data_IF_291690259588
#
_entry.id   IF_291690259588
#
_cell.length_a   1.000
_cell.length_b   1.000
_cell.length_c   1.000
_cell.angle_alpha   90.00
_cell.angle_beta   90.00
_cell.angle_gamma   90.00
#
_symmetry.space_group_name_H-M   'P 1'
#
loop_
_entity.id
_entity.type
_entity.pdbx_description
1 polymer ?
#
# COMPACT_ATOMS: atom_id res chain seq x y z
N UNK A 1 -14.52 -15.53 -16.45
CA UNK A 1 -15.48 -14.28 -17.29
C UNK A 1 -16.09 -15.25 -18.53
N UNK A 2 -16.94 -15.47 -18.84
CA UNK A 2 -17.03 -15.85 -20.52
C UNK A 2 -17.06 -14.23 -21.34
N UNK A 3 -16.37 -14.40 -22.72
CA UNK A 3 -16.21 -13.25 -23.19
C UNK A 3 -15.25 -12.31 -23.09
N UNK A 4 -14.02 -12.71 -22.33
CA UNK A 4 -12.83 -12.22 -21.95
C UNK A 4 -11.59 -12.33 -23.11
N UNK A 5 -11.29 -11.06 -23.83
CA UNK A 5 -10.32 -11.33 -24.86
C UNK A 5 -8.88 -10.98 -24.47
N UNK A 6 -8.09 -11.39 -25.47
CA UNK A 6 -7.03 -10.72 -25.78
C UNK A 6 -6.42 -9.70 -24.98
N UNK A 7 -7.60 -8.53 -25.79
CA UNK A 7 -7.22 -6.91 -25.60
C UNK A 7 -7.49 -6.72 -23.85
N UNK A 8 -8.96 -7.32 -23.47
CA UNK A 8 -8.94 -7.23 -21.82
C UNK A 8 -8.14 -7.80 -20.98
N UNK A 9 -7.13 -8.70 -21.31
CA UNK A 9 -6.18 -9.20 -20.48
C UNK A 9 -4.85 -8.27 -20.93
N UNK A 10 -4.47 -7.52 -21.64
CA UNK A 10 -3.21 -6.46 -21.75
C UNK A 10 -3.77 -5.54 -21.00
N UNK A 11 -4.92 -4.59 -20.73
CA UNK A 11 -5.80 -3.80 -20.58
C UNK A 11 -5.64 -3.70 -19.17
N UNK A 12 -5.73 -5.17 -18.62
CA UNK A 12 -5.66 -5.26 -16.87
C UNK A 12 -4.49 -5.08 -16.47
N UNK A 13 -3.16 -5.79 -17.17
CA UNK A 13 -1.85 -6.01 -17.12
C UNK A 13 -1.38 -4.37 -17.07
N UNK A 14 -1.77 -4.21 -17.99
CA UNK A 14 -1.39 -2.06 -17.93
C UNK A 14 -2.10 -1.60 -16.93
N UNK A 15 -3.41 -1.68 -16.19
CA UNK A 15 -4.01 -1.21 -15.01
C UNK A 15 -3.07 -1.78 -13.94
N UNK A 16 -2.81 -3.24 -14.05
CA UNK A 16 -1.76 -3.81 -12.87
C UNK A 16 -0.69 -2.68 -12.81
N UNK A 17 0.27 -2.43 -13.73
CA UNK A 17 1.41 -1.99 -13.81
C UNK A 17 1.08 -0.13 -13.76
N UNK A 18 0.27 0.54 -13.90
CA UNK A 18 0.13 2.19 -13.70
C UNK A 18 -0.49 2.00 -12.39
N UNK A 19 -2.07 1.35 -11.87
CA UNK A 19 -2.80 1.64 -11.12
C UNK A 19 -2.06 2.45 -9.90
N UNK A 20 -0.90 0.93 -8.98
CA UNK A 20 -0.23 0.96 -7.61
C UNK A 20 1.03 1.82 -7.98
N UNK A 21 1.55 2.36 -9.24
CA UNK A 21 2.53 3.14 -9.06
C UNK A 21 2.63 4.75 -8.86
N UNK A 22 1.59 4.54 -9.90
CA UNK A 22 0.64 6.26 -9.93
C UNK A 22 0.43 6.34 -8.79
N UNK A 23 -0.39 5.41 -7.64
CA UNK A 23 -0.87 6.24 -6.15
C UNK A 23 0.09 6.00 -5.43
N UNK A 24 1.41 5.20 -5.51
CA UNK A 24 2.75 5.33 -4.85
C UNK A 24 2.86 7.00 -4.48
N UNK A 25 2.66 7.45 -5.76
CA UNK A 25 3.53 9.21 -6.25
C UNK A 25 2.96 10.07 -5.23
N UNK A 26 1.59 9.78 -4.84
CA UNK A 26 0.64 10.94 -3.97
C UNK A 26 2.20 11.62 -2.51
N UNK A 27 2.63 9.99 -2.14
CA UNK A 27 3.57 10.56 -1.06
C UNK A 27 5.08 11.25 -1.52
N UNK A 28 5.06 11.89 -2.64
CA UNK A 28 6.19 12.96 -3.48
C UNK A 28 5.62 14.26 -3.69
N UNK A 29 3.93 13.60 -4.03
CA UNK A 29 3.47 14.62 -4.54
C UNK A 29 3.20 15.55 -2.69
N UNK A 30 2.93 14.85 -2.35
CA UNK A 30 2.34 15.49 -0.42
C UNK A 30 3.72 16.31 -0.22
N UNK A 31 4.55 16.07 -0.28
CA UNK A 31 6.14 16.33 0.32
C UNK A 31 6.41 17.51 -0.31
N UNK A 32 6.45 17.61 -1.76
CA UNK A 32 6.71 18.81 -2.51
C UNK A 32 5.65 19.90 -2.18
N UNK A 33 4.21 19.76 -2.17
CA UNK A 33 3.57 20.47 -2.10
C UNK A 33 3.76 21.28 -0.90
N UNK A 34 4.26 20.61 0.59
CA UNK A 34 4.30 20.95 1.83
C UNK A 34 5.20 21.99 1.65
N UNK A 35 6.57 21.54 1.28
CA UNK A 35 7.86 22.11 1.61
C UNK A 35 8.01 23.05 0.65
N UNK A 36 7.21 23.32 -0.80
CA UNK A 36 7.77 24.38 -1.85
C UNK A 36 6.77 25.42 -1.69
N UNK A 37 5.35 24.64 -1.81
CA UNK A 37 4.02 25.56 -2.44
C UNK A 37 3.54 26.30 -1.11
N UNK A 38 3.44 25.63 -0.01
CA UNK A 38 3.09 26.22 1.65
C UNK A 38 3.91 26.62 2.31
N UNK A 39 4.99 26.03 1.93
CA UNK A 39 6.76 26.27 2.55
C UNK A 39 5.60 25.61 4.50
N UNK A 40 5.67 24.85 4.65
CA UNK A 40 5.54 24.36 6.39
C UNK A 40 7.29 24.22 7.03
N UNK A 41 7.18 24.54 8.21
CA UNK A 41 7.85 24.17 8.89
C UNK A 41 8.02 22.66 9.54
N UNK A 42 9.62 22.18 9.25
CA UNK A 42 9.95 20.97 9.84
C UNK A 42 9.66 19.85 10.41
N UNK A 43 9.07 20.89 11.63
CA UNK A 43 8.66 19.96 13.32
C UNK A 43 7.26 20.11 12.73
N UNK A 44 6.57 20.10 11.69
CA UNK A 44 5.20 19.97 11.35
C UNK A 44 5.01 18.92 9.94
N UNK A 45 5.63 18.76 9.67
CA UNK A 45 5.18 17.90 8.06
C UNK A 45 5.14 16.66 8.62
N UNK A 46 5.38 15.87 9.54
CA UNK A 46 5.20 14.28 9.43
C UNK A 46 3.95 14.54 10.25
N UNK A 47 3.55 15.31 10.93
CA UNK A 47 1.97 15.45 11.80
C UNK A 47 1.25 15.30 10.74
N UNK A 48 1.61 16.68 9.51
CA UNK A 48 0.43 16.69 8.52
C UNK A 48 0.65 15.81 7.60
N UNK A 49 1.31 14.92 7.02
CA UNK A 49 1.80 13.94 6.20
C UNK A 49 0.53 12.42 7.08
N UNK A 50 1.18 12.49 8.43
CA UNK A 50 0.05 11.50 9.04
C UNK A 50 -1.49 11.51 8.86
N UNK A 51 -1.65 12.67 9.25
CA UNK A 51 -3.12 13.18 9.67
C UNK A 51 -3.62 13.11 7.53
N UNK A 52 -3.17 13.62 6.85
CA UNK A 52 -3.44 13.15 5.50
C UNK A 52 -4.02 11.74 5.40
N UNK A 53 -3.13 11.13 5.61
CA UNK A 53 -2.95 9.78 5.37
C UNK A 53 -4.11 8.90 6.41
N UNK A 54 -4.57 9.56 7.51
CA UNK A 54 -5.27 9.29 8.50
C UNK A 54 -6.86 9.38 7.53
N UNK A 55 -6.92 11.10 6.81
CA UNK A 55 -8.00 11.66 6.40
C UNK A 55 -8.34 10.62 5.67
N UNK A 56 -7.36 9.91 4.61
CA UNK A 56 -7.67 9.19 3.71
C UNK A 56 -7.96 7.95 3.05
N UNK A 57 -7.88 7.35 4.47
CA UNK A 57 -8.12 5.56 5.08
C UNK A 57 -9.33 5.78 5.42
N UNK A 58 -9.47 6.84 6.62
CA UNK A 58 -11.23 6.77 7.50
C UNK A 58 -11.98 6.82 5.65
N UNK A 59 -11.85 8.10 5.01
CA UNK A 59 -12.62 7.73 3.27
C UNK A 59 -12.44 6.49 2.57
N UNK A 60 -11.32 5.82 2.53
CA UNK A 60 -11.56 5.02 2.24
C UNK A 60 -12.33 3.59 2.30
N UNK A 61 -12.49 3.94 3.86
CA UNK A 61 -13.08 2.50 4.68
C UNK A 61 -14.71 3.08 4.63
N UNK A 62 -15.09 4.29 4.61
CA UNK A 62 -16.14 4.56 4.57
C UNK A 62 -17.09 4.45 2.77
N UNK A 63 -16.28 4.68 1.54
CA UNK A 63 -16.35 4.11 0.31
C UNK A 63 -15.79 3.12 0.44
N UNK A 64 -15.76 2.02 0.72
CA UNK A 64 -15.14 0.90 -0.10
C UNK A 64 -16.77 -0.34 -0.23
N UNK A 65 -17.87 0.01 0.63
CA UNK A 65 -18.68 -0.55 0.29
C UNK A 65 -19.92 -0.51 -0.84
N UNK A 66 -20.28 0.93 -0.35
CA UNK A 66 -20.73 2.14 -1.80
C UNK A 66 -19.97 1.55 -3.09
N UNK A 67 -18.38 1.65 -3.10
CA UNK A 67 -18.31 1.74 -4.35
C UNK A 67 -18.46 -0.48 -4.88
N UNK A 68 -18.36 -0.97 -4.29
CA UNK A 68 -18.79 -2.62 -4.39
C UNK A 68 -19.89 -2.43 -4.43
N UNK A 69 -20.91 -1.83 -4.38
CA UNK A 69 -22.67 -1.89 -5.25
C UNK A 69 -22.83 -0.62 -5.87
N UNK A 70 -22.13 0.38 -6.13
CA UNK A 70 -21.88 0.89 -6.85
C UNK A 70 -21.64 0.03 -8.51
N UNK A 71 -20.43 -0.82 -8.17
CA UNK A 71 -19.51 -1.55 -9.19
C UNK A 71 -20.83 -2.90 -10.01
N UNK A 72 -21.54 -3.21 -8.90
CA UNK A 72 -22.43 -4.03 -9.15
C UNK A 72 -23.49 -3.87 -9.98
N UNK A 73 -24.03 -2.47 -10.09
CA UNK A 73 -25.12 -2.40 -10.46
C UNK A 73 -24.44 -1.28 -12.15
N UNK A 74 -23.42 -0.97 -12.54
CA UNK A 74 -22.87 0.28 -13.17
C UNK A 74 -22.11 -0.23 -13.95
N UNK A 75 -21.18 -1.65 -13.86
CA UNK A 75 -20.08 -2.30 -13.95
C UNK A 75 -18.57 -1.80 -13.60
N UNK A 76 -17.90 -2.48 -13.39
CA UNK A 76 -16.49 -2.32 -12.82
C UNK A 76 -15.75 -1.42 -14.07
N UNK A 77 -15.93 -1.91 -14.74
CA UNK A 77 -14.84 -1.04 -15.96
C UNK A 77 -15.11 0.52 -15.75
N UNK A 78 -16.28 0.64 -15.61
CA UNK A 78 -16.98 2.10 -15.20
C UNK A 78 -16.08 3.17 -14.07
N UNK A 79 -16.24 1.97 -12.96
CA UNK A 79 -15.78 2.55 -11.63
C UNK A 79 -14.11 2.50 -11.51
N UNK A 80 -13.68 1.36 -12.28
CA UNK A 80 -12.37 1.97 -12.15
C UNK A 80 -12.24 2.85 -12.88
N UNK A 81 -12.46 3.46 -14.44
CA UNK A 81 -12.28 4.79 -14.57
C UNK A 81 -12.18 5.51 -14.36
N UNK A 82 -13.87 5.77 -13.42
CA UNK A 82 -13.93 7.01 -12.70
C UNK A 82 -12.77 7.10 -11.77
N UNK A 83 -12.41 5.60 -11.12
CA UNK A 83 -11.43 5.94 -10.01
C UNK A 83 -10.08 6.69 -10.09
N UNK A 84 -9.43 6.43 -11.78
CA UNK A 84 -8.36 6.57 -11.89
C UNK A 84 -8.72 8.27 -12.30
N UNK A 85 -9.91 8.77 -13.43
CA UNK A 85 -10.24 10.07 -13.61
C UNK A 85 -10.20 11.34 -12.37
N UNK A 86 -10.68 10.00 -10.98
CA UNK A 86 -10.78 10.95 -9.83
C UNK A 86 -8.87 11.59 -9.25
N UNK A 87 -8.05 10.01 -9.06
CA UNK A 87 -6.88 10.36 -9.23
C UNK A 87 -6.34 11.26 -9.46
N UNK A 88 -5.79 11.73 -11.21
CA UNK A 88 -6.09 12.59 -12.08
C UNK A 88 -6.42 14.02 -11.50
N UNK A 89 -7.43 14.11 -11.55
CA UNK A 89 -8.14 14.98 -10.82
C UNK A 89 -7.35 15.97 -9.80
N UNK A 90 -6.80 14.85 -8.80
CA UNK A 90 -6.75 15.10 -7.43
C UNK A 90 -5.26 15.65 -7.72
N UNK A 91 -4.10 14.92 -8.69
CA UNK A 91 -2.99 14.94 -8.95
C UNK A 91 -2.70 16.28 -9.79
N UNK A 92 -4.27 16.77 -10.26
CA UNK A 92 -4.04 18.14 -11.22
C UNK A 92 -4.07 18.96 -10.28
N UNK A 93 -4.91 19.43 -9.07
CA UNK A 93 -5.15 20.14 -8.20
C UNK A 93 -4.45 20.80 -7.21
N UNK A 94 -3.63 19.45 -6.88
CA UNK A 94 -2.74 19.19 -5.85
C UNK A 94 -1.54 20.52 -5.68
N UNK A 95 -1.08 20.46 -6.63
CA UNK A 95 -0.28 22.08 -6.60
C UNK A 95 -0.83 23.47 -6.61
N UNK A 96 -2.04 23.39 -6.76
CA UNK A 96 -2.47 24.48 -6.80
C UNK A 96 -3.13 24.28 -5.20
N UNK A 97 -2.96 24.01 -4.38
CA UNK A 97 -3.55 24.30 -2.88
C UNK A 97 -2.82 25.87 -2.62
N UNK A 98 -3.38 26.20 -1.87
CA UNK A 98 -3.53 27.29 -0.95
C UNK A 98 -3.18 27.18 0.15
N UNK A 99 -3.80 26.38 0.53
CA UNK A 99 -3.68 26.14 2.65
C UNK A 99 -3.50 24.35 2.65
N UNK A 100 -3.91 24.06 3.76
CA UNK A 100 -4.02 22.99 4.23
C UNK A 100 -5.47 21.93 4.25
N UNK A 101 -6.38 23.02 4.00
CA UNK A 101 -7.72 22.87 3.93
C UNK A 101 -8.10 22.37 2.41
N UNK A 102 -7.37 23.32 1.62
CA UNK A 102 -7.72 22.78 -0.04
C UNK A 102 -7.03 21.52 -0.20
N UNK A 103 -5.52 21.83 0.31
CA UNK A 103 -5.07 20.36 0.10
C UNK A 103 -5.53 18.36 1.10
N UNK A 104 -6.30 19.16 1.98
CA UNK A 104 -6.87 18.06 2.58
C UNK A 104 -8.23 17.63 1.59
N UNK A 105 -9.04 18.86 1.04
CA UNK A 105 -9.93 18.46 -0.20
C UNK A 105 -9.65 17.70 -1.18
N UNK A 106 -8.22 18.11 -1.57
CA UNK A 106 -7.95 17.29 -2.72
C UNK A 106 -7.04 15.89 -2.32
N UNK A 107 -6.95 15.50 -1.31
CA UNK A 107 -6.57 14.34 -0.28
C UNK A 107 -7.52 13.20 -0.62
N UNK A 108 -9.14 14.33 0.21
CA UNK A 108 -10.18 13.33 0.00
C UNK A 108 -10.48 12.89 -1.46
N UNK A 109 -10.55 13.69 -2.50
CA UNK A 109 -10.83 13.24 -3.95
C UNK A 109 -9.78 12.35 -4.19
N UNK A 110 -8.46 12.08 -3.92
CA UNK A 110 -8.01 11.22 -3.82
C UNK A 110 -7.86 9.92 -3.60
N UNK A 111 -8.74 9.80 -2.41
CA UNK A 111 -8.57 8.71 -1.74
C UNK A 111 -10.16 8.15 -2.38
N UNK A 112 -10.98 8.71 -2.98
CA UNK A 112 -12.28 8.40 -3.40
C UNK A 112 -11.80 7.85 -4.52
N UNK A 113 -10.77 8.36 -5.87
CA UNK A 113 -10.15 7.54 -6.58
C UNK A 113 -9.49 6.34 -6.33
N UNK A 114 -8.52 6.35 -5.29
CA UNK A 114 -8.03 5.23 -5.01
C UNK A 114 -8.17 4.31 -4.69
N UNK A 115 -9.45 4.52 -3.99
CA UNK A 115 -10.73 3.12 -3.21
C UNK A 115 -11.49 2.79 -4.68
N UNK A 116 -11.64 3.42 -5.44
CA UNK A 116 -12.29 2.76 -7.03
C UNK A 116 -11.39 2.03 -7.35
N UNK A 117 -10.23 3.08 -7.95
CA UNK A 117 -9.26 2.07 -8.69
C UNK A 117 -8.79 0.75 -8.35
N UNK A 118 -8.27 0.84 -7.09
CA UNK A 118 -7.43 -0.38 -6.57
C UNK A 118 -8.57 -1.57 -6.17
N UNK A 119 -9.98 -1.12 -5.34
CA UNK A 119 -10.92 -2.11 -5.07
C UNK A 119 -11.03 -2.69 -6.74
N UNK A 120 -11.32 -1.86 -7.96
CA UNK A 120 -11.61 -2.61 -9.20
C UNK A 120 -10.86 -3.46 -9.83
N UNK A 121 -8.94 -3.26 -9.70
CA UNK A 121 -8.01 -3.43 -9.96
C UNK A 121 -8.36 -4.89 -9.52
N UNK A 122 -8.72 -5.58 -8.18
CA UNK A 122 -8.60 -6.40 -7.20
C UNK A 122 -9.87 -7.07 -7.53
N UNK A 123 -10.85 -7.05 -7.88
CA UNK A 123 -11.84 -7.56 -8.23
C UNK A 123 -12.08 -7.72 -9.76
N UNK A 124 -11.54 -7.24 -10.79
CA UNK A 124 -11.06 -7.76 -11.88
C UNK A 124 -10.09 -8.54 -12.23
N UNK A 125 -9.25 -8.94 -11.50
CA UNK A 125 -8.25 -9.60 -11.38
C UNK A 125 -8.42 -10.53 -10.96
N UNK A 126 -9.51 -11.33 -9.80
CA UNK A 126 -10.06 -12.52 -9.72
C UNK A 126 -11.31 -12.83 -10.60
N UNK A 127 -12.33 -11.87 -11.37
CA UNK A 127 -13.33 -12.52 -11.77
C UNK A 127 -12.66 -12.61 -13.12
N UNK A 128 -12.03 -12.10 -13.90
CA UNK A 128 -11.94 -12.52 -15.69
C UNK A 128 -11.12 -13.59 -16.08
N UNK A 129 -9.61 -14.36 -15.16
CA UNK A 129 -9.47 -15.19 -15.13
C UNK A 129 -10.96 -16.86 -15.00
N UNK A 130 -10.27 -17.92 -15.70
CA UNK A 130 -10.74 -18.83 -14.74
C UNK A 130 -10.28 -19.57 -13.95
N UNK A 131 -10.51 -20.62 -13.17
CA UNK A 131 -10.79 -21.18 -11.65
C UNK A 131 -9.33 -21.47 -11.83
N UNK A 132 -9.07 -22.59 -12.46
CA UNK A 132 -7.47 -22.59 -13.24
C UNK A 132 -6.33 -22.06 -13.31
N UNK A 133 -6.61 -20.74 -13.42
CA UNK A 133 -5.54 -19.70 -13.83
C UNK A 133 -5.49 -18.37 -13.18
N UNK A 134 -6.67 -18.06 -12.20
CA UNK A 134 -6.83 -17.44 -11.13
C UNK A 134 -5.24 -16.74 -10.26
N UNK A 135 -4.71 -17.56 -9.34
CA UNK A 135 -3.15 -17.87 -9.30
C UNK A 135 -2.58 -17.63 -9.66
N UNK A 136 -2.30 -17.68 -10.71
CA UNK A 136 -1.30 -17.31 -11.88
C UNK A 136 -1.71 -15.76 -12.48
N UNK A 137 -2.59 -15.52 -12.52
CA UNK A 137 -2.93 -14.00 -12.70
C UNK A 137 -2.74 -13.15 -11.88
N UNK A 138 -3.31 -13.44 -10.42
CA UNK A 138 -2.67 -12.61 -9.27
C UNK A 138 -1.33 -12.48 -9.14
N UNK A 139 -0.53 -13.38 -9.51
CA UNK A 139 0.86 -13.22 -9.36
C UNK A 139 1.51 -12.32 -10.24
N UNK A 140 1.17 -12.27 -11.50
CA UNK A 140 1.30 -11.10 -12.61
C UNK A 140 1.14 -10.02 -12.59
N UNK A 141 -0.22 -9.81 -11.84
CA UNK A 141 -0.54 -8.69 -11.43
C UNK A 141 0.10 -8.21 -10.43
N UNK A 142 0.69 -9.18 -9.45
CA UNK A 142 1.13 -8.57 -8.08
C UNK A 142 2.70 -8.27 -8.65
N UNK A 143 3.48 -9.05 -9.60
CA UNK A 143 4.78 -8.71 -10.35
C UNK A 143 4.06 -6.92 -10.56
N UNK A 144 3.28 -7.21 -11.67
CA UNK A 144 3.28 -5.48 -12.62
C UNK A 144 2.97 -4.96 -11.58
N UNK A 145 2.00 -4.65 -10.46
CA UNK A 145 2.40 -3.45 -9.19
C UNK A 145 2.90 -3.72 -8.70
N UNK A 146 4.22 -4.34 -8.23
CA UNK A 146 5.90 -3.82 -7.71
C UNK A 146 6.69 -3.22 -8.77
N UNK A 147 6.50 -3.72 -10.03
CA UNK A 147 7.43 -2.58 -11.02
C UNK A 147 7.13 -2.10 -11.23
N UNK A 148 5.44 -1.35 -11.21
CA UNK A 148 5.00 -0.08 -11.86
C UNK A 148 5.32 1.03 -10.33
N UNK A 149 5.49 0.36 -9.46
CA UNK A 149 5.70 1.33 -8.37
C UNK A 149 7.39 1.60 -8.05
N UNK A 150 8.15 1.02 -8.34
CA UNK A 150 9.21 1.26 -8.72
C UNK A 150 9.84 1.62 -10.47
N UNK A 151 9.14 1.54 -11.41
CA UNK A 151 9.11 2.79 -12.48
C UNK A 151 8.59 4.05 -12.51
N UNK A 152 7.35 4.02 -11.62
CA UNK A 152 7.03 5.73 -11.25
C UNK A 152 8.04 6.24 -10.06
N UNK A 153 8.81 5.75 -9.19
CA UNK A 153 9.69 5.75 -8.09
C UNK A 153 10.66 6.55 -8.72
N UNK A 154 11.06 5.62 -9.91
CA UNK A 154 12.41 5.71 -10.36
C UNK A 154 12.57 6.92 -11.71
N UNK A 155 11.31 7.06 -12.47
CA UNK A 155 11.00 8.24 -13.31
C UNK A 155 10.11 9.00 -12.82
N UNK A 156 9.49 9.42 -12.28
CA UNK A 156 8.21 10.18 -12.19
C UNK A 156 8.65 10.81 -11.01
N UNK A 157 9.10 10.72 -9.77
CA UNK A 157 9.72 11.08 -8.81
C UNK A 157 11.34 11.97 -9.27
N UNK A 158 11.38 11.64 -10.42
CA UNK A 158 12.67 12.79 -10.82
C UNK A 158 12.01 13.90 -11.46
N UNK A 159 10.86 13.90 -11.86
CA UNK A 159 10.11 14.99 -13.13
C UNK A 159 10.17 16.22 -12.14
N UNK A 160 10.17 16.58 -11.11
CA UNK A 160 10.26 18.05 -10.57
C UNK A 160 12.15 18.45 -10.81
N UNK A 161 13.20 17.41 -10.79
CA UNK A 161 14.26 17.94 -11.31
C UNK A 161 14.73 18.06 -12.29
N UNK A 162 14.41 17.48 -13.38
CA UNK A 162 14.20 17.47 -14.38
C UNK A 162 13.98 19.07 -15.35
N UNK A 163 12.40 19.06 -14.65
CA UNK A 163 12.16 20.26 -14.91
C UNK A 163 12.61 21.66 -14.33
N UNK A 164 13.32 21.62 -13.52
CA UNK A 164 14.33 22.73 -12.57
C UNK A 164 15.58 22.67 -13.28
N UNK A 165 16.05 21.53 -13.96
CA UNK A 165 17.16 21.78 -14.63
C UNK A 165 17.01 22.13 -16.10
N UNK A 166 15.65 21.73 -16.55
CA UNK A 166 15.58 22.77 -17.59
C UNK A 166 14.95 24.54 -17.46
N UNK A 167 15.27 24.98 -16.37
CA UNK A 167 14.85 26.31 -16.12
C UNK A 167 13.82 26.94 -15.19
N UNK A 168 12.81 26.10 -14.89
CA UNK A 168 12.03 26.15 -13.95
C UNK A 168 12.22 26.32 -12.63
N UNK A 169 11.19 27.46 -12.40
CA UNK A 169 11.15 27.28 -10.95
C UNK A 169 10.49 26.32 -10.07
N UNK A 170 11.18 26.07 -8.73
CA UNK A 170 10.75 24.75 -7.92
C UNK A 170 9.08 24.59 -8.15
N UNK A 171 8.48 25.45 -7.55
CA UNK A 171 7.05 25.32 -7.56
C UNK A 171 6.33 25.16 -8.97
N UNK A 172 6.76 25.64 -9.84
CA UNK A 172 6.31 24.91 -11.43
C UNK A 172 6.99 23.94 -12.06
N UNK A 173 8.11 23.26 -11.08
CA UNK A 173 9.01 22.45 -12.13
C UNK A 173 7.64 21.14 -11.12
N UNK A 174 7.55 21.33 -10.33
CA UNK A 174 6.42 20.44 -8.54
C UNK A 174 5.15 20.50 -9.86
N UNK A 175 4.65 21.18 -9.86
CA UNK A 175 3.11 21.87 -10.45
C UNK A 175 3.25 20.64 -12.33
N UNK A 176 4.43 20.98 -12.88
CA UNK A 176 4.22 20.17 -14.65
C UNK A 176 4.55 18.72 -14.14
N UNK A 177 5.69 17.85 -12.77
CA UNK A 177 5.57 16.98 -12.89
C UNK A 177 4.41 16.22 -12.26
N UNK A 178 3.48 16.73 -11.56
CA UNK A 178 1.91 16.66 -10.74
C UNK A 178 1.34 15.95 -12.10
N UNK A 179 1.05 17.20 -12.72
CA UNK A 179 -0.19 17.25 -13.98
C UNK A 179 0.62 15.96 -15.44
N UNK A 180 2.06 16.05 -15.07
CA UNK A 180 2.31 14.63 -16.13
C UNK A 180 1.79 13.33 -15.64
N UNK A 181 1.58 13.21 -14.04
CA UNK A 181 0.85 12.00 -13.41
C UNK A 181 -0.37 12.15 -13.49
N UNK A 182 -1.51 12.99 -13.85
CA UNK A 182 -2.07 13.34 -13.90
C UNK A 182 -2.91 13.03 -15.52
N UNK A 183 -1.98 13.33 -16.21
CA UNK A 183 -2.16 12.54 -17.65
C UNK A 183 -2.20 11.48 -17.87
N UNK A 184 -1.37 10.98 -17.27
CA UNK A 184 -0.94 9.29 -16.96
C UNK A 184 -2.16 8.55 -16.87
N UNK A 185 -2.97 8.93 -15.54
CA UNK A 185 -4.11 8.75 -15.07
C UNK A 185 -5.14 8.99 -15.93
N UNK A 186 -5.51 10.10 -16.27
CA UNK A 186 -6.17 9.84 -17.70
C UNK A 186 -5.78 8.85 -18.93
N UNK A 187 -4.69 8.45 -18.97
CA UNK A 187 -4.30 7.56 -20.27
C UNK A 187 -4.89 6.14 -19.64
N UNK A 188 -4.16 5.97 -18.23
CA UNK A 188 -4.75 5.02 -18.08
C UNK A 188 -6.50 4.81 -17.65
N UNK A 189 -7.18 5.53 -17.07
CA UNK A 189 -8.72 5.92 -17.48
C UNK A 189 -9.02 5.55 -18.66
N UNK A 190 -8.68 5.80 -19.99
CA UNK A 190 -9.02 5.70 -20.91
C UNK A 190 -8.65 4.31 -21.77
N UNK A 191 -7.38 3.57 -21.38
CA UNK A 191 -7.23 1.86 -21.34
C UNK A 191 -8.27 1.05 -20.85
N UNK A 192 -8.29 1.69 -19.49
CA UNK A 192 -9.27 0.98 -18.88
C UNK A 192 -11.15 0.99 -19.50
N UNK A 193 -11.61 2.12 -19.79
CA UNK A 193 -12.52 2.15 -20.05
C UNK A 193 -13.17 1.78 -21.37
N UNK A 194 -11.72 1.66 -22.41
CA UNK A 194 -12.38 1.41 -23.85
C UNK A 194 -11.81 -0.29 -23.80
N UNK A 195 -10.82 -0.74 -23.06
CA UNK A 195 -9.92 -1.93 -23.24
C UNK A 195 -10.95 -3.16 -22.34
N UNK A 196 -10.89 -2.92 -21.29
CA UNK A 196 -11.90 -3.90 -20.08
C UNK A 196 -13.17 -4.20 -20.65
N UNK A 197 -13.40 -5.52 -20.12
CA UNK A 197 -15.12 -6.01 -20.97
C UNK A 197 -16.15 -4.88 -19.98
N UNK A 198 -16.99 -4.84 -21.25
CA UNK A 198 -18.59 -4.29 -20.74
C UNK A 198 -19.24 -5.32 -19.46
N UNK A 199 -20.28 -5.25 -18.57
CA UNK A 199 -21.19 -5.74 -17.66
C UNK A 199 -20.60 -5.88 -16.77
N UNK A 200 -21.41 -6.29 -15.99
CA UNK A 200 -21.97 -6.65 -14.64
C UNK A 200 -21.72 -8.60 -14.36
N UNK A 201 -21.36 -9.54 -13.54
CA UNK A 201 -21.36 -10.29 -13.28
C UNK A 201 -22.85 -10.80 -13.05
N UNK A 202 -22.83 -11.86 -13.61
CA UNK A 202 -25.00 -12.11 -13.63
C UNK A 202 -25.02 -13.01 -12.61
N UNK A 203 -24.61 -13.16 -11.75
CA UNK A 203 -24.68 -13.79 -9.97
C UNK A 203 -25.70 -12.74 -9.29
N UNK A 204 -26.85 -13.24 -9.23
CA UNK A 204 -27.67 -12.92 -7.81
C UNK A 204 -27.19 -13.59 -6.73
N UNK A 205 -25.68 -13.28 -5.79
CA UNK A 205 -26.07 -13.99 -4.59
C UNK A 205 -26.37 -13.08 -3.46
N UNK A 206 -27.45 -14.28 -3.10
CA UNK A 206 -28.13 -13.19 -1.73
C UNK A 206 -26.55 -12.65 -0.99
N UNK A 207 -26.58 -11.33 -0.91
CA UNK A 207 -26.06 -10.94 -0.09
C UNK A 207 -26.30 -10.65 1.39
N UNK A 208 -25.40 -11.47 2.31
CA UNK A 208 -25.71 -10.88 3.77
C UNK A 208 -25.59 -10.09 4.23
N UNK A 209 -26.01 -9.19 5.19
CA UNK A 209 -25.71 -7.52 5.05
C UNK A 209 -24.35 -7.69 5.83
N UNK A 210 -23.55 -6.37 5.27
CA UNK A 210 -22.32 -6.34 5.57
C UNK A 210 -21.85 -6.47 7.30
N UNK A 211 -22.39 -5.76 7.97
CA UNK A 211 -22.64 -5.70 9.35
C UNK A 211 -23.15 -6.87 9.99
N UNK A 212 -23.66 -7.57 9.61
CA UNK A 212 -23.49 -9.06 9.70
C UNK A 212 -22.61 -10.02 9.74
N UNK A 213 -21.72 -9.92 8.44
CA UNK A 213 -20.69 -10.61 7.98
C UNK A 213 -19.26 -10.16 8.79
N UNK A 214 -19.17 -8.97 9.01
CA UNK A 214 -18.36 -8.32 10.24
C UNK A 214 -18.08 -8.84 11.64
N UNK A 215 -19.99 -9.19 12.02
CA UNK A 215 -20.13 -9.39 13.27
C UNK A 215 -19.58 -10.95 13.53
N UNK A 216 -19.84 -11.97 12.20
CA UNK A 216 -19.48 -13.23 12.00
C UNK A 216 -18.42 -13.45 12.48
N UNK A 217 -17.78 -12.99 11.58
CA UNK A 217 -15.69 -12.49 11.27
C UNK A 217 -15.54 -12.19 12.61
N UNK A 218 -15.35 -11.05 13.65
CA UNK A 218 -15.45 -10.97 14.79
C UNK A 218 -15.83 -11.96 15.85
N UNK A 219 -16.80 -12.92 15.76
CA UNK A 219 -17.10 -14.01 16.89
C UNK A 219 -16.13 -14.97 16.45
N UNK A 220 -15.50 -15.41 15.53
CA UNK A 220 -14.35 -16.22 14.96
C UNK A 220 -13.08 -15.96 15.40
N UNK A 221 -12.93 -14.55 15.88
CA UNK A 221 -11.54 -14.10 16.60
C UNK A 221 -11.58 -14.71 18.22
N UNK A 222 -12.65 -15.19 18.57
CA UNK A 222 -12.05 -16.56 19.83
C UNK A 222 -11.29 -17.30 19.42
N UNK A 223 -11.21 -17.70 18.31
CA UNK A 223 -10.19 -18.90 18.15
C UNK A 223 -8.77 -18.39 18.46
N UNK A 224 -7.94 -18.40 18.67
CA UNK A 224 -6.27 -17.74 19.08
C UNK A 224 -5.58 -17.30 17.74
N UNK A 225 -5.96 -18.32 16.38
CA UNK A 225 -5.33 -18.34 14.85
C UNK A 225 -6.01 -17.74 14.39
N UNK A 226 -7.37 -17.54 14.36
CA UNK A 226 -7.87 -16.19 13.63
C UNK A 226 -7.66 -14.97 14.55
N UNK A 227 -6.99 -14.76 15.70
CA UNK A 227 -6.46 -13.51 16.79
C UNK A 227 -5.48 -13.41 15.85
N UNK A 228 -4.27 -14.11 15.11
CA UNK A 228 -3.20 -14.15 15.05
C UNK A 228 -3.21 -14.06 13.47
N UNK A 229 -4.35 -13.89 12.74
CA UNK A 229 -4.10 -13.50 11.20
C UNK A 229 -4.94 -12.30 11.55
N UNK A 230 -5.84 -11.62 12.24
CA UNK A 230 -5.70 -10.02 12.51
C UNK A 230 -4.79 -9.16 13.60
N UNK A 231 -4.03 -9.53 13.94
CA UNK A 231 -2.84 -9.42 14.37
C UNK A 231 -1.69 -9.03 13.26
N UNK A 232 -1.72 -10.28 12.50
CA UNK A 232 -0.74 -9.82 11.24
C UNK A 232 -1.26 -9.00 10.21
N UNK A 233 -2.38 -9.00 10.24
CA UNK A 233 -3.20 -7.93 8.92
C UNK A 233 -2.72 -6.80 9.65
N UNK A 234 -3.14 -6.20 11.18
CA UNK A 234 -3.03 -5.25 11.38
C UNK A 234 -1.59 -4.49 11.40
N UNK A 235 -0.54 -4.97 11.78
CA UNK A 235 1.40 -4.56 11.29
C UNK A 235 1.10 -5.03 9.93
N UNK A 236 1.49 -5.48 9.40
CA UNK A 236 1.23 -5.71 7.94
C UNK A 236 1.05 -4.91 6.73
N UNK A 237 -0.25 -4.57 6.91
CA UNK A 237 -0.74 -3.14 6.19
C UNK A 237 -0.05 -1.78 7.10
N UNK A 238 0.20 -1.62 8.50
CA UNK A 238 1.02 -0.72 9.09
C UNK A 238 2.38 -0.44 8.45
N UNK A 239 2.72 -1.45 8.25
CA UNK A 239 4.41 -1.76 7.66
C UNK A 239 4.41 -1.27 6.36
N UNK A 240 3.19 -1.64 5.34
CA UNK A 240 3.44 -1.02 4.00
C UNK A 240 3.33 0.13 4.08
N UNK A 241 2.40 1.33 4.51
CA UNK A 241 2.45 2.63 4.62
C UNK A 241 2.84 3.64 5.33
N UNK A 242 3.87 2.85 6.19
CA UNK A 242 5.26 3.56 7.24
C UNK A 242 5.93 4.04 6.74
N UNK A 243 6.51 2.75 5.53
CA UNK A 243 7.19 2.68 4.01
C UNK A 243 6.88 3.41 3.12
N UNK A 244 6.00 3.66 2.69
CA UNK A 244 5.33 4.54 1.64
C UNK A 244 5.21 6.36 1.92
N UNK A 245 4.80 6.20 3.00
CA UNK A 245 4.95 7.75 3.41
C UNK A 245 5.80 8.14 4.08
N UNK A 246 6.42 7.76 5.55
CA UNK A 246 7.52 8.47 5.78
C UNK A 246 9.03 8.25 5.63
N UNK A 247 9.31 6.93 4.40
CA UNK A 247 11.11 6.92 4.06
C UNK A 247 11.28 7.78 2.77
N UNK A 248 10.08 8.15 2.00
CA UNK A 248 10.30 8.85 1.41
C UNK A 248 10.48 10.73 2.18
N UNK A 249 9.62 10.67 2.84
CA UNK A 249 9.87 12.11 3.80
C UNK A 249 11.41 12.35 4.58
N UNK A 250 11.44 11.45 5.29
CA UNK A 250 12.25 11.15 5.81
C UNK A 250 14.09 11.25 4.61
N UNK A 251 14.01 11.34 3.54
CA UNK A 251 15.03 11.04 2.77
C UNK A 251 14.94 12.21 1.80
N UNK A 252 13.95 13.18 1.57
CA UNK A 252 13.30 14.08 1.35
C UNK A 252 14.56 15.81 2.22
N UNK A 253 13.61 15.17 3.60
CA UNK A 253 13.79 16.25 4.77
C UNK A 253 15.84 16.20 4.64
N UNK A 254 16.20 15.09 5.13
CA UNK A 254 17.64 14.94 4.61
C UNK A 254 18.30 15.21 3.81
N UNK A 255 18.04 15.33 2.36
CA UNK A 255 18.66 15.96 1.39
C UNK A 255 18.37 17.73 1.86
N UNK A 256 17.14 18.19 2.06
CA UNK A 256 16.93 19.74 2.66
C UNK A 256 18.30 20.14 3.41
N UNK A 257 18.83 18.97 4.47
CA UNK A 257 19.86 19.12 5.85
C UNK A 257 20.87 19.43 5.07
N UNK A 258 21.07 18.82 4.17
CA UNK A 258 22.34 18.69 3.46
C UNK A 258 22.64 19.84 2.57
N UNK A 259 21.31 21.25 2.14
CA UNK A 259 21.43 22.29 1.19
C UNK A 259 20.46 21.73 -0.43
N UNK A 260 20.01 20.57 -0.19
CA UNK A 260 19.51 20.68 -1.23
C UNK A 260 18.12 21.13 -1.69
N UNK A 261 17.95 21.59 -3.23
CA UNK A 261 16.99 21.89 -3.43
C UNK A 261 15.78 21.02 -2.91
N UNK A 262 14.19 21.23 -2.86
CA UNK A 262 13.40 20.21 -2.84
C UNK A 262 13.42 19.04 -4.10
N UNK A 263 13.73 19.42 -4.84
CA UNK A 263 13.32 18.74 -6.35
C UNK A 263 14.92 17.39 -6.44
N UNK A 264 15.81 18.34 -5.74
CA UNK A 264 17.02 17.00 -5.93
C UNK A 264 17.08 16.09 -4.73
N UNK A 265 16.57 16.96 -3.29
CA UNK A 265 16.06 16.26 -2.11
C UNK A 265 15.40 14.81 -2.07
N UNK A 266 14.20 15.29 -3.22
CA UNK A 266 13.07 13.91 -3.62
C UNK A 266 13.82 13.34 -4.70
N UNK A 267 14.69 13.69 -5.09
CA UNK A 267 15.44 12.79 -6.66
C UNK A 267 16.57 11.51 -5.38
N UNK A 268 17.04 12.17 -4.88
CA UNK A 268 17.73 11.71 -3.57
C UNK A 268 16.94 10.45 -3.00
N UNK A 269 15.90 11.06 -2.31
CA UNK A 269 14.88 9.88 -1.40
C UNK A 269 14.79 9.02 -2.63
N UNK A 270 13.92 8.91 -3.18
CA UNK A 270 13.51 8.06 -4.20
C UNK A 270 14.64 6.91 -4.25
N UNK A 271 15.75 6.93 -4.37
CA UNK A 271 16.47 5.91 -4.26
C UNK A 271 16.73 5.13 -3.59
N UNK A 272 16.30 5.31 -1.94
CA UNK A 272 16.10 5.25 -0.78
C UNK A 272 14.68 3.95 -0.41
N UNK A 273 14.01 4.49 -1.14
CA UNK A 273 12.30 3.87 -1.35
C UNK A 273 12.66 2.88 -2.23
N UNK A 274 13.22 2.98 -3.65
CA UNK A 274 13.53 1.97 -4.86
C UNK A 274 13.99 1.20 -4.15
N UNK A 275 15.21 0.88 -3.58
CA UNK A 275 16.32 -0.10 -2.56
C UNK A 275 15.16 -0.74 -2.07
N UNK A 276 14.42 -0.35 -0.97
CA UNK A 276 13.37 -1.24 -0.21
C UNK A 276 12.43 -2.13 -0.80
N UNK A 277 11.92 -1.23 -2.02
CA UNK A 277 11.06 -1.73 -3.09
C UNK A 277 11.31 -2.74 -4.15
N UNK A 278 12.72 -2.44 -4.44
CA UNK A 278 13.34 -3.58 -5.69
C UNK A 278 13.69 -4.99 -4.70
N UNK A 279 14.25 -4.47 -3.12
CA UNK A 279 14.76 -5.90 -2.48
C UNK A 279 13.16 -6.78 -2.02
N UNK A 280 11.84 -6.39 -1.85
CA UNK A 280 10.79 -6.41 -1.85
C UNK A 280 10.36 -7.20 -2.98
N UNK A 281 10.52 -7.43 -3.92
CA UNK A 281 10.27 -7.89 -5.13
C UNK A 281 11.43 -9.13 -5.52
N UNK A 282 12.40 -8.77 -5.26
CA UNK A 282 13.27 -9.94 -5.68
C UNK A 282 13.44 -10.68 -5.01
N UNK A 283 13.20 -10.60 -3.67
CA UNK A 283 12.86 -11.73 -2.13
C UNK A 283 11.42 -12.57 -2.66
N UNK A 284 10.38 -11.50 -2.92
CA UNK A 284 9.33 -12.47 -3.30
C UNK A 284 8.89 -13.79 -3.20
N UNK A 285 9.44 -14.33 -4.90
CA UNK A 285 9.38 -15.76 -4.75
C UNK A 285 10.05 -17.05 -4.07
N UNK A 286 11.37 -15.94 -3.22
CA UNK A 286 11.82 -16.54 -2.28
C UNK A 286 11.59 -17.09 -0.99
N UNK A 287 10.79 -15.79 -0.55
CA UNK A 287 10.20 -15.99 0.51
C UNK A 287 8.89 -16.66 0.54
N UNK A 288 7.80 -16.58 -0.51
CA UNK A 288 6.95 -17.62 -0.88
C UNK A 288 7.28 -19.13 -1.18
N UNK A 289 8.43 -19.42 -1.44
CA UNK A 289 8.69 -20.77 -1.69
C UNK A 289 9.37 -21.13 0.00
N UNK A 290 9.62 -20.52 0.83
CA UNK A 290 10.20 -20.84 1.81
C UNK A 290 9.14 -21.22 3.00
N UNK A 291 8.00 -19.78 2.66
CA UNK A 291 7.00 -19.67 3.40
C UNK A 291 5.91 -21.06 3.40
N UNK A 292 6.16 -21.70 1.95
CA UNK A 292 4.74 -23.14 1.59
C UNK A 292 5.52 -24.50 1.81
N UNK A 293 6.90 -23.97 2.11
CA UNK A 293 7.47 -25.40 3.25
C UNK A 293 7.39 -25.42 4.95
N UNK A 294 6.74 -24.50 5.54
CA UNK A 294 6.91 -24.33 6.63
C UNK A 294 5.83 -24.31 7.19
N UNK A 295 5.26 -24.90 8.46
CA UNK A 295 3.79 -24.80 9.41
C UNK A 295 3.69 -23.20 9.35
N UNK A 296 2.47 -22.86 9.03
CA UNK A 296 1.92 -21.10 8.74
C UNK A 296 2.55 -20.29 9.85
N UNK A 297 2.30 -21.01 10.93
CA UNK A 297 1.88 -20.02 12.52
C UNK A 297 3.51 -20.06 12.26
N UNK A 298 4.25 -21.05 12.45
CA UNK A 298 6.00 -21.02 12.27
C UNK A 298 6.41 -19.53 11.78
N UNK A 299 5.61 -19.79 10.10
CA UNK A 299 6.45 -18.98 9.29
C UNK A 299 5.72 -17.88 9.51
N UNK A 300 5.03 -16.81 10.11
CA UNK A 300 4.25 -15.85 10.47
C UNK A 300 5.12 -15.98 11.80
N UNK A 301 6.04 -16.10 12.85
CA UNK A 301 6.95 -16.14 13.72
C UNK A 301 8.06 -15.47 12.77
N UNK A 302 8.76 -16.47 12.57
CA UNK A 302 9.78 -15.91 11.55
C UNK A 302 9.75 -14.77 10.76
N UNK A 303 8.64 -14.78 9.89
CA UNK A 303 8.41 -13.53 9.16
C UNK A 303 8.18 -12.05 9.96
N UNK A 304 7.57 -12.23 10.77
CA UNK A 304 7.59 -10.99 11.60
C UNK A 304 8.78 -10.59 11.93
N UNK A 305 9.63 -11.95 13.06
CA UNK A 305 10.77 -11.60 13.36
C UNK A 305 12.27 -10.82 12.30
N UNK A 306 12.09 -11.24 11.02
CA UNK A 306 12.93 -10.42 10.18
C UNK A 306 12.13 -9.29 9.71
N UNK A 307 10.97 -8.85 9.74
CA UNK A 307 9.91 -7.72 9.56
C UNK A 307 11.08 -6.72 10.74
N UNK A 308 10.52 -7.51 11.80
CA UNK A 308 11.14 -6.45 13.03
C UNK A 308 12.49 -6.13 13.37
N UNK A 309 13.81 -6.81 12.92
CA UNK A 309 14.71 -6.28 12.39
C UNK A 309 14.78 -5.53 11.47
N UNK A 310 14.36 -5.70 10.09
CA UNK A 310 14.21 -4.34 9.32
C UNK A 310 13.58 -3.08 9.74
N UNK A 311 13.08 -3.45 10.46
CA UNK A 311 12.28 -2.00 11.04
C UNK A 311 13.21 -1.54 12.30
N UNK A 312 13.93 -2.14 12.80
CA UNK A 312 14.53 -1.80 14.26
C UNK A 312 15.62 -1.43 14.07
N UNK A 313 16.27 -1.83 12.71
CA UNK A 313 17.77 -1.98 12.08
C UNK A 313 17.29 -0.29 11.73
N UNK A 314 16.01 0.85 11.67
CA UNK A 314 16.28 1.97 11.04
C UNK A 314 17.11 3.12 12.09
N UNK A 315 16.79 2.72 13.66
CA UNK A 315 17.66 3.07 14.56
C UNK A 315 18.96 4.13 14.37
N UNK A 316 19.63 2.84 13.24
CA UNK A 316 21.00 2.87 13.30
C UNK A 316 21.54 3.41 12.07
N UNK A 317 20.46 3.78 11.46
CA UNK A 317 20.76 4.74 10.30
C UNK A 317 20.78 6.60 10.82
N UNK A 318 22.31 7.12 10.92
CA UNK A 318 22.70 8.45 10.92
C UNK A 318 22.06 9.24 10.26
N UNK A 319 22.47 8.61 8.71
CA UNK A 319 22.38 9.48 7.12
C UNK A 319 21.18 8.55 6.42
N UNK A 320 20.73 8.96 5.68
CA UNK A 320 19.50 8.06 5.43
C UNK A 320 19.76 7.77 3.42
N UNK A 321 20.39 9.12 3.03
CA UNK A 321 21.29 9.22 1.99
C UNK A 321 22.17 8.44 1.70
N UNK A 322 23.51 8.30 2.89
CA UNK A 322 24.36 7.35 2.82
C UNK A 322 24.08 6.09 1.89
N UNK A 323 25.64 5.68 0.97
CA UNK A 323 25.54 3.92 0.81
C UNK A 323 25.31 3.36 1.27
N UNK A 324 26.39 3.13 2.49
CA UNK A 324 26.02 2.67 3.97
C UNK A 324 25.04 2.34 4.69
N UNK A 325 24.27 2.92 5.02
CA UNK A 325 22.72 2.51 5.40
C UNK A 325 21.88 1.90 4.19
N UNK A 326 22.19 1.70 2.49
CA UNK A 326 21.69 0.70 1.77
C UNK A 326 21.31 -0.31 2.12
N UNK A 327 21.68 -1.58 3.08
CA UNK A 327 22.18 -2.67 3.45
C UNK A 327 21.04 -2.73 4.49
N UNK A 328 20.85 -2.14 4.97
CA UNK A 328 19.61 -1.27 6.25
C UNK A 328 18.23 -1.37 5.26
N UNK A 329 17.90 -0.84 4.12
CA UNK A 329 16.87 -0.53 3.87
C UNK A 329 16.63 -1.76 2.62
N UNK A 330 17.35 -2.75 2.32
CA UNK A 330 17.57 -3.81 1.69
C UNK A 330 16.59 -4.95 2.95
N UNK A 331 17.29 -4.95 4.15
CA UNK A 331 16.70 -5.88 5.20
C UNK A 331 15.14 -5.33 5.38
N UNK A 332 15.22 -4.17 5.64
CA UNK A 332 13.51 -3.54 5.46
C UNK A 332 12.82 -3.32 4.55
N UNK A 333 12.93 -3.51 3.31
CA UNK A 333 11.97 -3.92 2.05
C UNK A 333 11.92 -5.66 2.10
N UNK A 334 12.80 -6.38 2.35
CA UNK A 334 12.38 -7.87 2.64
C UNK A 334 12.01 -7.96 3.87
N UNK A 335 11.81 -7.39 4.99
CA UNK A 335 11.15 -7.66 6.18
C UNK A 335 9.58 -7.47 5.83
N UNK A 336 9.86 -6.33 5.68
CA UNK A 336 7.99 -6.11 4.92
C UNK A 336 7.02 -6.73 4.50
N UNK A 337 8.46 -7.39 3.23
CA UNK A 337 7.98 -8.41 2.46
C UNK A 337 7.10 -9.77 2.99
N UNK A 338 7.87 -9.96 3.86
CA UNK A 338 7.94 -11.31 4.66
C UNK A 338 6.30 -10.83 5.65
N UNK A 339 6.28 -9.91 6.36
CA UNK A 339 5.23 -9.86 7.13
C UNK A 339 4.04 -9.72 5.99
N UNK A 340 4.03 -9.32 4.74
CA UNK A 340 3.00 -8.94 3.73
C UNK A 340 2.23 -10.27 3.41
N UNK A 341 3.68 -11.50 3.05
CA UNK A 341 3.43 -12.99 2.89
C UNK A 341 2.43 -13.73 3.66
N UNK A 342 3.12 -13.61 4.78
CA UNK A 342 3.00 -14.33 5.68
C UNK A 342 1.13 -14.18 6.40
N UNK A 343 1.08 -13.16 6.75
CA UNK A 343 -0.22 -12.48 6.72
C UNK A 343 -1.74 -13.03 5.66
N UNK A 344 -0.89 -13.00 4.61
CA UNK A 344 -2.00 -13.27 3.84
C UNK A 344 -1.98 -14.86 3.17
N UNK A 345 -1.07 -15.72 3.63
CA UNK A 345 -0.86 -16.64 3.82
C UNK A 345 -1.58 -17.67 4.79
N UNK A 346 -1.35 -16.96 6.44
CA UNK A 346 -1.88 -17.56 7.48
C UNK A 346 -3.59 -17.89 7.11
N UNK A 347 -3.85 -16.11 6.67
CA UNK A 347 -5.08 -15.79 6.28
C UNK A 347 -6.08 -16.95 5.35
N UNK A 348 -4.96 -17.32 4.29
CA UNK A 348 -5.64 -18.47 3.31
C UNK A 348 -5.48 -19.74 3.69
N UNK A 349 -5.09 -20.04 4.99
CA UNK A 349 -5.31 -21.42 5.71
C UNK A 349 -6.57 -21.60 6.75
N UNK A 350 -6.28 -20.78 7.76
CA UNK A 350 -7.16 -20.55 8.42
C UNK A 350 -8.40 -20.23 8.67
N UNK A 351 -8.91 -18.96 7.47
CA UNK A 351 -10.77 -18.60 7.32
C UNK A 351 -10.98 -20.10 6.52
N UNK A 352 -12.42 -20.57 7.36
CA UNK A 352 -12.97 -21.87 6.98
C UNK A 352 -13.58 -21.64 5.77
N UNK A 353 -14.03 -22.26 4.78
CA UNK A 353 -14.57 -22.06 3.19
C UNK A 353 -15.88 -21.60 3.50
N UNK A 354 -17.20 -21.69 4.37
CA UNK A 354 -17.96 -21.02 4.71
C UNK A 354 -18.26 -19.60 5.50
N UNK A 355 -17.15 -19.55 6.27
CA UNK A 355 -17.21 -18.07 6.67
C UNK A 355 -15.95 -17.19 6.41
N UNK A 356 -15.17 -17.70 5.48
CA UNK A 356 -13.90 -16.93 4.82
C UNK A 356 -14.29 -15.21 4.42
N UNK A 357 -15.50 -14.86 3.97
CA UNK A 357 -15.82 -13.86 3.80
C UNK A 357 -15.75 -12.76 4.49
N UNK A 358 -16.56 -13.52 5.77
CA UNK A 358 -16.62 -12.47 7.52
C UNK A 358 -15.13 -12.63 7.76
N UNK A 359 -14.68 -13.39 7.99
CA UNK A 359 -12.67 -13.22 8.51
C UNK A 359 -12.15 -12.54 7.62
N UNK A 360 -12.25 -12.28 6.17
CA UNK A 360 -11.61 -11.59 5.25
C UNK A 360 -12.10 -10.15 5.79
N UNK A 361 -13.24 -9.86 6.02
CA UNK A 361 -14.01 -8.26 6.23
C UNK A 361 -13.44 -7.64 7.20
N UNK A 362 -13.31 -8.77 8.60
CA UNK A 362 -12.29 -8.13 9.55
C UNK A 362 -10.83 -8.37 9.34
N UNK A 363 -10.20 -9.23 8.73
CA UNK A 363 -8.58 -8.97 8.32
C UNK A 363 -8.68 -7.61 7.51
N UNK A 364 -9.21 -7.11 6.84
CA UNK A 364 -9.73 -5.99 5.98
C UNK A 364 -9.38 -4.49 7.14
N UNK A 365 -10.32 -4.92 7.97
CA UNK A 365 -10.54 -3.80 8.82
C UNK A 365 -9.69 -3.27 9.82
N UNK A 366 -9.12 -4.90 10.59
CA UNK A 366 -8.04 -4.79 11.14
C UNK A 366 -6.72 -4.25 10.69
N UNK A 367 -6.36 -4.50 9.07
CA UNK A 367 -5.34 -3.35 8.47
C UNK A 367 -5.50 -2.17 8.34
N UNK A 368 -6.57 -2.13 8.06
CA UNK A 368 -7.45 -0.37 8.24
C UNK A 368 -6.74 0.16 9.43
N UNK A 369 -7.37 -0.34 10.44
CA UNK A 369 -7.10 -0.09 11.73
C UNK A 369 -5.46 0.29 12.19
N UNK A 370 -4.80 -0.99 11.68
CA UNK A 370 -3.35 -0.81 11.76
C UNK A 370 -3.01 0.83 10.83
N UNK A 371 -3.19 0.95 9.78
CA UNK A 371 -2.50 1.66 9.03
C UNK A 371 -2.87 3.16 9.56
N UNK A 372 -4.22 3.52 10.55
CA UNK A 372 -4.91 4.85 11.05
C UNK A 372 -3.93 5.06 12.41
N UNK A 373 -4.07 4.01 12.67
CA UNK A 373 -3.11 3.94 14.13
C UNK A 373 -1.79 4.67 13.84
N UNK A 374 -1.32 3.42 13.08
CA UNK A 374 0.52 3.95 12.95
C UNK A 374 0.66 5.34 12.22
N UNK A 375 0.19 5.47 11.22
CA UNK A 375 0.07 6.82 10.63
C UNK A 375 -0.13 8.00 11.91
N UNK A 376 -1.12 7.66 12.28
CA UNK A 376 -1.78 9.15 13.28
C UNK A 376 -0.74 9.26 14.06
N UNK A 377 -0.10 8.46 14.72
CA UNK A 377 0.99 8.33 16.00
C UNK A 377 2.11 8.31 15.42
N UNK A 378 2.45 7.67 14.31
CA UNK A 378 3.93 7.71 13.09
C UNK A 378 4.19 9.22 12.87
N UNK A 379 2.95 9.95 12.66
CA UNK A 379 3.30 11.60 11.93
C UNK A 379 3.79 12.30 13.17
N UNK A 380 3.07 12.08 14.01
CA UNK A 380 3.71 12.64 15.34
C UNK A 380 4.98 12.40 16.07
N UNK A 381 5.30 11.40 16.48
CA UNK A 381 6.70 11.16 16.61
C UNK A 381 7.62 11.07 15.97
N UNK A 382 7.35 11.34 14.59
CA UNK A 382 8.45 11.82 13.41
C UNK A 382 9.00 12.72 13.67
N UNK A 383 7.72 13.81 13.92
CA UNK A 383 7.97 15.39 14.39
C UNK A 383 8.58 15.60 15.73
N UNK A 384 8.03 15.13 16.54
CA UNK A 384 8.48 15.30 18.22
C UNK A 384 9.68 14.36 18.48
N UNK A 385 10.55 13.48 17.70
CA UNK A 385 11.50 12.60 18.97
C UNK A 385 12.60 12.21 17.43
N UNK A 386 12.27 11.48 16.32
CA UNK A 386 13.11 11.22 15.44
C UNK A 386 12.19 11.16 13.92
N UNK A 387 12.79 11.12 12.92
CA UNK A 387 12.25 10.43 11.38
C UNK A 387 12.26 9.04 11.71
N UNK A 388 13.43 8.11 12.35
CA UNK A 388 13.18 6.97 12.10
C UNK A 388 12.27 6.83 13.51
N UNK A 389 12.01 6.93 14.25
CA UNK A 389 11.06 6.43 15.46
C UNK A 389 9.22 6.21 14.95
N UNK A 390 8.84 6.08 13.59
CA UNK A 390 7.58 5.86 12.94
C UNK A 390 8.11 4.22 12.68
N UNK A 391 9.38 4.11 11.91
CA UNK A 391 9.91 2.75 12.04
C UNK A 391 9.86 1.80 12.66
N UNK A 392 10.64 2.25 14.26
CA UNK A 392 10.60 2.17 15.36
C UNK A 392 9.85 1.37 16.17
N UNK A 393 8.47 1.49 15.93
CA UNK A 393 7.22 1.43 16.65
C UNK A 393 6.72 0.54 15.73
N UNK A 394 6.62 0.56 14.64
CA UNK A 394 6.53 -0.91 13.54
C UNK A 394 7.10 -1.85 14.30
N UNK A 395 8.46 -2.06 14.42
CA UNK A 395 9.94 -2.77 14.50
C UNK A 395 8.96 -3.50 15.97
N UNK A 396 8.27 -3.05 16.68
CA UNK A 396 8.02 -3.14 18.27
C UNK A 396 6.55 -3.75 17.96
N UNK A 397 6.07 -3.44 17.04
CA UNK A 397 4.40 -4.24 16.79
C UNK A 397 4.75 -5.58 16.67
N UNK A 398 5.73 -5.70 15.09
CA UNK A 398 6.21 -6.87 14.47
C UNK A 398 7.19 -8.06 15.62
N UNK A 399 7.45 -7.50 16.85
CA UNK A 399 8.19 -8.40 17.42
C UNK A 399 7.19 -8.90 18.43
N UNK A 400 6.06 -7.73 18.67
CA UNK A 400 4.56 -8.55 19.64
C UNK A 400 3.90 -9.52 18.83
N UNK A 401 3.61 -9.36 17.41
CA UNK A 401 3.11 -10.30 16.43
C UNK A 401 3.82 -11.77 16.48
N UNK A 402 5.34 -11.34 16.55
CA UNK A 402 6.20 -12.49 16.47
C UNK A 402 5.89 -13.47 17.71
N UNK A 403 6.22 -13.12 18.68
CA UNK A 403 5.56 -13.50 20.09
C UNK A 403 4.58 -14.53 20.50
N UNK A 404 3.51 -13.26 20.10
CA UNK A 404 2.00 -13.73 19.69
C UNK A 404 1.66 -15.13 19.12
N UNK A 405 2.34 -15.03 17.63
CA UNK A 405 2.75 -16.50 16.65
C UNK A 405 3.66 -17.63 17.40
N UNK A 406 4.57 -17.65 18.30
CA UNK A 406 5.36 -18.43 19.11
C UNK A 406 4.43 -19.04 20.38
N UNK A 407 2.90 -18.29 20.68
CA UNK A 407 2.46 -18.69 22.42
C UNK A 407 1.64 -19.48 21.17
N UNK A 408 0.62 -18.93 20.32
CA UNK A 408 -0.16 -19.67 19.55
C UNK A 408 -0.35 -21.14 18.89
N UNK A 409 1.43 -20.87 18.43
CA UNK A 409 1.99 -22.62 17.98
C UNK A 409 1.96 -23.10 19.18
N UNK A 410 1.97 -22.75 20.51
CA UNK A 410 2.20 -23.92 21.48
C UNK A 410 0.67 -24.00 22.08
N UNK A 411 -0.09 -22.92 22.21
CA UNK A 411 -1.53 -23.48 22.43
C UNK A 411 -2.41 -24.24 21.31
N UNK A 412 -2.41 -23.89 20.41
CA UNK A 412 -2.95 -24.38 19.26
C UNK A 412 -2.14 -24.61 18.23
N UNK A 413 -1.47 -25.97 18.42
CA UNK A 413 -0.80 -26.18 16.96
C UNK A 413 -1.60 -26.53 16.00
N UNK A 414 -0.59 -26.65 14.98
CA UNK A 414 -1.83 -27.49 13.55
C UNK A 414 -1.36 -28.72 13.52
N UNK A 415 -2.82 -29.33 12.94
CA UNK A 415 -3.49 -30.32 12.83
C UNK A 415 -2.19 -31.11 12.16
N UNK A 416 -1.31 -30.87 11.24
CA UNK A 416 -0.04 -31.94 10.57
C UNK A 416 0.97 -31.98 11.98
N UNK A 417 0.74 -31.24 12.72
CA UNK A 417 1.91 -32.13 14.30
C UNK A 417 1.21 -33.04 14.44
N UNK A 418 -0.05 -33.06 14.98
CA UNK A 418 -0.88 -34.27 15.57
C UNK A 418 -1.12 -35.27 15.19
N UNK A 419 -0.40 -35.70 14.04
CA UNK A 419 -0.67 -37.09 13.28
C UNK A 419 0.81 -37.47 13.23
N UNK A 420 2.17 -36.68 13.68
CA UNK A 420 3.04 -37.19 14.03
C UNK A 420 3.89 -37.52 15.33
N UNK A 421 2.52 -37.61 16.58
CA UNK A 421 2.74 -38.15 17.53
C UNK A 421 1.66 -39.04 18.17
#
# INVERSE_FOLDING_TARGET
>A
MPGVTKTNFFSICYGALTTIGLLTFISYSTNYVLLENLAYERGQIGTIVGNLQVIAEIVLISIFLPIGLIADKIGRRQVYSFGMLAMGLAYFLYPLATGIGELTVYRVIYAIGMGSATGMLGTVTADYPQNHTRGKMIAVTGILNATGVIIVSLFFARLPKNFADMGFDQITAGKYAMWVVAGMCVITALVVAFGLQKGTPTEEQKKIPYLQQLKSGWAEGRNPRIQLVYASAFVARADLVIIGTFLVLWGTMAGKDMGMTTAEAQSAARLVFVTSSMSALVASPIIGYLIDKVDRIKAVSVCMAVAAAGYLSMFFVDDVLAAEARPLFVLLGVGHQCAFFAATTLLGQEAPKVKRGAIVGVFNLAGAAGILISTGIGGKIYDSIDPSAPFILIGFCNVAVSLFALYVNRIAPSSSQTQQQ
#
